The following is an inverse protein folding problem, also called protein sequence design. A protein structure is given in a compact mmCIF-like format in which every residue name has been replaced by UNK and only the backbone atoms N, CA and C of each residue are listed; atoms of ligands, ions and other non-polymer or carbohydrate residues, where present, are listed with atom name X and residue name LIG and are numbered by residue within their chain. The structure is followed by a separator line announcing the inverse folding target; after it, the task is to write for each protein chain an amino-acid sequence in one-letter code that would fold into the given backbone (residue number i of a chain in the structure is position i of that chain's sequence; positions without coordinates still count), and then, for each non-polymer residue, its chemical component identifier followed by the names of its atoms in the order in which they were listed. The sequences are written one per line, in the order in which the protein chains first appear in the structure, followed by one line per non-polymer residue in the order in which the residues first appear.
data_IF_931256472019
#
_entry.id   IF_931256472019
#
_cell.length_a   1.000
_cell.length_b   1.000
_cell.length_c   1.000
_cell.angle_alpha   90.00
_cell.angle_beta   90.00
_cell.angle_gamma   90.00
#
_symmetry.space_group_name_H-M   'P 1'
#
loop_
_entity.id
_entity.type
_entity.pdbx_description
1 polymer ?
#
# COMPACT_ATOMS: atom_id res chain seq x y z
N UNK A 1 -11.51 -9.69 -3.00
CA UNK A 1 -10.23 -9.52 -3.35
C UNK A 1 -9.28 -10.55 -3.85
N UNK A 2 -9.18 -11.10 -5.37
CA UNK A 2 -8.72 -12.37 -5.77
C UNK A 2 -7.07 -11.92 -5.75
N UNK A 3 -6.49 -11.19 -5.78
CA UNK A 3 -5.01 -10.98 -6.20
C UNK A 3 -4.40 -10.82 -4.77
N UNK A 4 -3.57 -12.33 -4.69
CA UNK A 4 -3.14 -12.65 -3.86
C UNK A 4 -1.38 -11.94 -3.25
N UNK A 5 -0.77 -12.25 -4.33
CA UNK A 5 0.85 -11.92 -4.47
C UNK A 5 1.21 -10.76 -5.56
N UNK A 6 1.89 -9.80 -5.17
CA UNK A 6 2.27 -8.81 -5.95
C UNK A 6 3.95 -8.74 -5.57
N UNK A 7 4.66 -8.92 -7.11
CA UNK A 7 5.97 -8.83 -6.89
C UNK A 7 6.35 -8.04 -7.64
N UNK A 8 7.49 -6.95 -7.38
CA UNK A 8 8.52 -6.04 -7.75
C UNK A 8 9.93 -6.65 -8.01
N UNK A 9 10.70 -5.96 -8.77
CA UNK A 9 12.47 -5.83 -8.15
C UNK A 9 12.74 -5.36 -6.82
N UNK A 10 11.58 -4.84 -6.25
CA UNK A 10 11.87 -4.43 -4.72
C UNK A 10 10.97 -5.10 -3.83
N UNK A 11 10.71 -6.39 -4.17
CA UNK A 11 10.49 -7.42 -3.09
C UNK A 11 8.59 -8.02 -3.65
N UNK A 12 8.15 -8.93 -2.49
CA UNK A 12 6.95 -9.23 -2.85
C UNK A 12 6.07 -9.02 -1.66
N UNK A 13 4.52 -8.22 -2.18
CA UNK A 13 3.63 -8.10 -1.56
C UNK A 13 2.66 -9.56 -1.13
N UNK A 14 2.64 -9.98 -0.01
CA UNK A 14 1.52 -10.60 -0.02
C UNK A 14 0.39 -10.30 0.76
N UNK A 15 -0.87 -10.14 -0.02
CA UNK A 15 -2.14 -9.70 0.00
C UNK A 15 -3.04 -10.33 0.74
N UNK A 16 -3.11 -11.69 0.94
CA UNK A 16 -3.83 -12.44 1.55
C UNK A 16 -4.76 -12.18 2.65
N UNK A 17 -6.10 -12.06 3.00
CA UNK A 17 -6.75 -11.58 4.22
C UNK A 17 -6.04 -10.22 5.22
N UNK A 18 -5.71 -9.94 4.32
CA UNK A 18 -5.29 -8.16 4.67
C UNK A 18 -6.16 -7.23 4.75
N UNK A 19 -6.40 -5.93 5.22
CA UNK A 19 -7.60 -5.15 4.85
C UNK A 19 -7.31 -3.95 3.40
N UNK A 20 -7.44 -3.49 3.20
CA UNK A 20 -7.34 -2.22 2.36
C UNK A 20 -6.33 -1.44 2.49
N UNK A 21 -5.92 -1.14 3.73
CA UNK A 21 -4.67 0.11 3.97
C UNK A 21 -3.73 -0.63 4.59
N UNK A 22 -3.92 -2.27 5.23
CA UNK A 22 -2.42 -3.14 4.86
C UNK A 22 -2.14 -3.51 3.73
N UNK A 23 -3.15 -3.41 2.48
CA UNK A 23 -2.79 -3.77 1.09
C UNK A 23 -1.96 -2.65 0.66
N UNK A 24 -2.35 -1.14 1.05
CA UNK A 24 -1.37 -0.33 0.55
C UNK A 24 -0.64 0.03 1.73
N UNK A 25 -0.20 -0.09 2.25
CA UNK A 25 1.15 0.00 3.10
C UNK A 25 2.02 -1.20 2.51
N UNK A 26 1.74 -2.31 2.23
CA UNK A 26 2.72 -3.71 1.63
C UNK A 26 2.52 -3.26 0.47
N UNK A 27 1.93 -2.37 -0.59
CA UNK A 27 2.36 -2.16 -1.84
C UNK A 27 3.20 -0.82 -2.01
N UNK A 28 3.28 -0.31 -1.42
CA UNK A 28 4.09 0.97 -1.11
C UNK A 28 5.67 0.46 -0.51
N UNK A 29 5.53 -0.29 0.41
CA UNK A 29 6.84 -0.92 0.59
C UNK A 29 7.40 -1.69 -0.45
N UNK A 30 7.24 -2.17 -1.39
CA UNK A 30 7.82 -2.92 -2.57
C UNK A 30 7.22 -2.05 -3.60
N UNK A 31 7.35 -0.79 -3.72
CA UNK A 31 7.31 0.23 -5.10
C UNK A 31 8.66 0.66 -4.87
N UNK A 32 9.10 1.29 -6.06
CA UNK A 32 10.13 1.88 -6.46
C UNK A 32 10.51 3.19 -5.48
N UNK A 33 11.86 3.27 -4.76
CA UNK A 33 12.27 3.90 -3.91
C UNK A 33 12.05 5.51 -4.43
N UNK A 34 11.69 5.72 -5.35
CA UNK A 34 12.09 7.83 -5.68
C UNK A 34 9.90 7.80 -5.23
N UNK A 35 9.67 6.56 -5.20
CA UNK A 35 7.89 6.96 -5.13
C UNK A 35 7.60 6.70 -3.85
N UNK A 36 8.08 6.06 -3.16
CA UNK A 36 7.64 5.34 -1.67
C UNK A 36 7.03 6.42 -0.85
N UNK A 37 7.66 7.58 -0.98
CA UNK A 37 7.60 8.97 -0.08
C UNK A 37 6.48 9.38 -0.36
N UNK A 38 6.17 9.76 -1.87
CA UNK A 38 4.47 10.24 -2.61
C UNK A 38 3.48 9.49 -2.29
N UNK A 39 3.85 8.08 -2.47
CA UNK A 39 2.69 6.91 -2.37
C UNK A 39 2.37 7.17 -0.73
N UNK A 40 2.89 7.49 0.24
CA UNK A 40 2.94 6.93 1.54
C UNK A 40 1.89 8.90 1.89
N UNK A 41 2.44 9.53 1.69
CA UNK A 41 1.59 11.08 2.01
C UNK A 41 0.41 10.93 1.24
N UNK A 42 0.83 10.39 -0.38
CA UNK A 42 -0.77 10.03 -0.76
C UNK A 42 -2.09 8.89 0.53
N UNK A 43 -1.62 8.34 0.72
CA UNK A 43 -2.31 7.20 1.79
C UNK A 43 -2.44 8.10 2.63
N UNK A 44 -1.35 8.70 3.41
CA UNK A 44 -2.16 9.22 4.52
C UNK A 44 -3.59 10.48 4.39
N UNK A 45 -3.19 10.96 3.11
CA UNK A 45 -4.13 11.59 3.20
C UNK A 45 -5.59 11.24 2.89
N UNK A 46 -5.60 10.50 2.15
CA UNK A 46 -6.77 9.47 1.74
C UNK A 46 -7.70 8.79 3.33
N UNK A 47 -6.38 8.28 4.28
CA UNK A 47 -6.83 7.66 5.59
C UNK A 47 -7.33 9.02 6.13
N UNK A 48 -6.75 10.22 6.38
CA UNK A 48 -7.40 11.30 7.24
C UNK A 48 -8.43 11.89 6.84
N UNK A 49 -8.80 12.03 5.38
CA UNK A 49 -9.88 11.87 5.14
C UNK A 49 -11.15 11.08 5.25
N UNK A 50 -11.16 9.44 5.21
CA UNK A 50 -11.91 8.77 5.51
C UNK A 50 -12.16 8.53 7.10
N UNK A 51 -11.42 8.97 8.25
CA UNK A 51 -11.41 8.97 9.76
C UNK A 51 -11.57 9.96 10.00
N UNK A 52 -11.88 11.53 9.13
CA UNK A 52 -12.57 12.82 9.80
C UNK A 52 -14.14 12.80 9.94
N UNK A 53 -14.88 11.83 9.85
CA UNK A 53 -15.85 11.43 9.90
C UNK A 53 -16.40 10.75 10.99
#
# INVERSE_FOLDING_TARGET
HFVQYIVTEYGVADLYGVSDEKRAEKLIKIAHPDFREELSEAFQKIKSTYYKN
#
